data_IF_053127466180
#
_entry.id   IF_053127466180
#
_cell.length_a   1.000
_cell.length_b   1.000
_cell.length_c   1.000
_cell.angle_alpha   90.00
_cell.angle_beta   90.00
_cell.angle_gamma   90.00
#
_symmetry.space_group_name_H-M   'P 1'
#
loop_
_entity.id
_entity.type
_entity.pdbx_description
1 polymer ?
#
# COMPACT_ATOMS: atom_id res chain seq x y z
N UNK A 1 -0.19 -8.24 -9.41
CA UNK A 1 -1.39 -8.51 -8.16
C UNK A 1 -1.97 -7.21 -8.66
N UNK A 2 -3.24 -7.37 -8.44
CA UNK A 2 -4.35 -6.42 -9.28
C UNK A 2 -4.53 -5.62 -8.24
N UNK A 3 -4.73 -4.14 -8.23
CA UNK A 3 -5.00 -3.10 -7.37
C UNK A 3 -6.84 -2.88 -7.47
N UNK A 4 -7.44 -3.51 -6.65
CA UNK A 4 -9.28 -3.26 -6.88
C UNK A 4 -9.89 -2.37 -6.40
N UNK A 5 -8.87 -1.18 -5.64
CA UNK A 5 -9.38 0.50 -5.05
C UNK A 5 -8.66 0.82 -5.63
N UNK A 6 -8.21 0.64 -7.05
CA UNK A 6 -7.49 2.29 -7.89
C UNK A 6 -7.72 3.21 -7.54
N UNK A 7 -8.73 3.51 -7.03
CA UNK A 7 -9.12 5.19 -7.41
C UNK A 7 -8.53 5.97 -5.83
N UNK A 8 -8.37 4.94 -5.37
CA UNK A 8 -7.67 5.83 -4.21
C UNK A 8 -5.96 6.06 -4.11
N UNK A 9 -5.19 5.86 -5.32
CA UNK A 9 -4.61 6.12 -5.91
C UNK A 9 -4.51 7.71 -6.62
N UNK A 10 -5.66 7.61 -7.21
CA UNK A 10 -5.74 8.69 -7.91
C UNK A 10 -6.10 10.11 -7.08
N UNK A 11 -7.05 9.97 -5.84
CA UNK A 11 -7.37 10.43 -5.12
C UNK A 11 -5.93 11.23 -3.82
N UNK A 12 -5.18 10.13 -3.75
CA UNK A 12 -3.79 10.22 -3.29
C UNK A 12 -2.94 11.01 -3.48
N UNK A 13 -3.04 10.95 -5.33
CA UNK A 13 -1.77 11.65 -5.66
C UNK A 13 -2.71 13.74 -6.25
N UNK A 14 -3.99 13.01 -6.19
CA UNK A 14 -4.41 14.83 -5.48
C UNK A 14 -4.45 15.65 -4.17
N UNK A 15 -4.37 14.87 -3.41
CA UNK A 15 -4.10 15.27 -2.08
C UNK A 15 -2.56 15.45 -1.73
N UNK A 16 -1.53 14.73 -2.07
CA UNK A 16 -0.05 14.80 -2.18
C UNK A 16 0.49 14.47 -3.29
N UNK A 17 0.80 15.87 -4.20
CA UNK A 17 1.20 15.60 -5.59
C UNK A 17 2.66 15.29 -5.46
N UNK A 18 3.44 15.92 -4.28
CA UNK A 18 4.62 15.36 -3.98
C UNK A 18 5.47 14.09 -4.02
N UNK A 19 4.02 13.21 -3.69
CA UNK A 19 4.17 11.64 -3.93
C UNK A 19 3.81 10.74 -4.85
N UNK A 20 2.90 11.74 -5.96
CA UNK A 20 2.55 11.31 -7.13
C UNK A 20 3.09 10.27 -8.22
N UNK A 21 4.23 10.34 -7.95
CA UNK A 21 5.52 9.75 -9.06
C UNK A 21 5.71 8.50 -7.77
N UNK A 22 5.72 8.17 -7.15
CA UNK A 22 6.52 7.40 -5.77
C UNK A 22 4.90 6.55 -5.64
N UNK A 23 3.74 7.38 -6.13
CA UNK A 23 2.47 6.15 -5.91
C UNK A 23 2.08 5.46 -7.01
N UNK A 24 2.79 6.10 -7.95
CA UNK A 24 2.61 5.39 -9.46
C UNK A 24 3.19 4.24 -9.56
N UNK A 25 4.91 4.77 -9.14
CA UNK A 25 5.85 3.96 -9.26
C UNK A 25 5.24 2.51 -8.39
N UNK A 26 4.73 2.99 -7.42
CA UNK A 26 3.86 1.58 -6.47
C UNK A 26 3.40 0.53 -7.41
N UNK A 27 2.58 1.41 -7.73
CA UNK A 27 1.20 0.93 -8.41
C UNK A 27 1.39 0.06 -9.57
N UNK A 28 2.15 0.31 -10.31
CA UNK A 28 3.05 -0.19 -11.81
C UNK A 28 3.83 -1.61 -11.40
N UNK A 29 4.81 -1.32 -9.79
CA UNK A 29 5.34 -1.94 -9.45
C UNK A 29 4.17 -3.56 -9.06
N UNK A 30 3.62 -2.92 -8.51
CA UNK A 30 2.50 -4.13 -8.00
C UNK A 30 1.76 -5.01 -9.12
N UNK A 31 1.49 -4.27 -9.98
CA UNK A 31 0.70 -4.61 -11.46
C UNK A 31 1.58 -5.82 -12.44
N UNK A 32 2.72 -5.30 -12.20
CA UNK A 32 3.87 -5.96 -12.92
C UNK A 32 4.21 -7.06 -12.48
N UNK A 33 4.56 -7.70 -11.22
CA UNK A 33 4.70 -8.82 -10.33
C UNK A 33 2.89 -9.77 -10.00
N UNK A 34 3.90 -11.09 -10.02
CA UNK A 34 3.11 -11.84 -9.25
C UNK A 34 3.88 -12.00 -8.47
N UNK A 35 2.96 -11.82 -7.28
CA UNK A 35 3.45 -12.24 -6.08
C UNK A 35 3.07 -12.99 -4.85
N UNK A 36 3.62 -14.48 -5.15
CA UNK A 36 2.64 -15.72 -4.77
C UNK A 36 2.47 -15.48 -2.79
N UNK A 37 3.65 -14.76 -2.55
CA UNK A 37 3.26 -14.70 -1.00
C UNK A 37 4.46 -13.28 -0.23
N UNK A 38 4.53 -13.55 1.11
CA UNK A 38 4.82 -12.02 1.55
C UNK A 38 6.56 -11.51 1.40
N UNK A 39 6.85 -13.21 1.24
CA UNK A 39 8.59 -13.12 1.19
C UNK A 39 8.57 -12.47 -0.62
N UNK A 40 7.85 -12.75 -1.65
CA UNK A 40 7.72 -12.20 -2.68
C UNK A 40 7.33 -10.74 -2.97
N UNK A 41 6.83 -10.67 -1.74
CA UNK A 41 6.05 -9.25 -1.50
C UNK A 41 7.07 -8.04 -1.12
N UNK A 42 8.24 -8.78 -0.38
CA UNK A 42 9.12 -8.26 0.47
C UNK A 42 10.60 -7.68 -0.29
N UNK A 43 10.33 -9.24 -1.02
CA UNK A 43 11.68 -9.15 -2.25
C UNK A 43 11.34 -7.31 -3.18
N UNK A 44 9.91 -7.20 -3.50
CA UNK A 44 9.70 -6.20 -4.25
C UNK A 44 9.83 -4.77 -3.61
N UNK A 45 9.00 -4.82 -2.48
CA UNK A 45 9.12 -3.65 -1.54
C UNK A 45 9.77 -4.07 -0.38
N UNK A 46 11.12 -3.82 -0.09
CA UNK A 46 11.79 -4.05 0.46
C UNK A 46 11.07 -3.47 2.33
N UNK A 47 10.51 -2.46 2.57
CA UNK A 47 10.07 -1.68 3.83
C UNK A 47 8.68 -1.75 3.90
N UNK A 48 8.22 -2.80 3.05
CA UNK A 48 6.86 -3.62 3.58
C UNK A 48 6.83 -4.10 4.93
N UNK A 49 5.73 -3.72 5.86
CA UNK A 49 5.16 -4.29 6.96
C UNK A 49 4.33 -5.37 7.05
N UNK A 50 3.81 -5.88 7.88
CA UNK A 50 2.33 -6.58 7.78
C UNK A 50 2.54 -6.23 9.79
N UNK A 51 1.12 -5.96 9.71
CA UNK A 51 0.50 -5.71 11.30
C UNK A 51 -0.85 -6.47 11.26
N UNK A 52 -0.46 -7.43 11.69
CA UNK A 52 -2.12 -8.50 11.41
C UNK A 52 -2.26 -8.90 9.98
N UNK A 53 -3.75 -8.86 9.39
CA UNK A 53 -4.14 -9.03 8.66
C UNK A 53 -3.50 -8.23 7.23
N UNK A 54 -3.11 -6.63 7.84
CA UNK A 54 -2.87 -5.86 7.08
C UNK A 54 -1.18 -5.29 6.38
N UNK A 55 -1.41 -4.78 5.37
CA UNK A 55 0.41 -4.91 4.85
C UNK A 55 0.31 -3.14 4.76
N UNK A 56 1.43 -2.66 5.18
CA UNK A 56 1.87 -1.28 5.06
C UNK A 56 2.94 -1.09 4.07
N UNK A 57 2.53 -0.24 3.77
CA UNK A 57 4.01 0.40 2.39
C UNK A 57 4.47 1.40 2.91
N UNK A 58 5.28 1.76 2.55
CA UNK A 58 6.42 3.36 2.45
C UNK A 58 6.22 3.33 0.94
N UNK A 59 5.37 4.92 0.96
CA UNK A 59 5.64 5.72 0.03
C UNK A 59 6.34 6.96 0.01
N UNK A 60 7.25 7.13 -1.10
CA UNK A 60 8.10 8.31 -1.03
C UNK A 60 8.77 8.58 -0.05
N UNK A 61 9.82 7.74 0.61
CA UNK A 61 10.76 7.78 1.96
C UNK A 61 9.58 7.93 3.36
N UNK A 62 8.86 7.49 3.00
CA UNK A 62 8.02 7.55 4.12
C UNK A 62 6.99 8.15 4.38
N UNK A 63 6.54 9.33 3.47
CA UNK A 63 6.31 10.71 3.56
C UNK A 63 4.57 10.22 3.42
N UNK A 64 4.34 9.50 3.12
CA UNK A 64 2.80 8.46 2.44
C UNK A 64 3.30 7.36 3.32
N UNK A 65 1.87 6.45 4.18
CA UNK A 65 1.78 4.85 4.35
C UNK A 65 0.68 4.34 3.64
N UNK A 66 0.83 3.45 3.08
CA UNK A 66 -0.43 3.03 2.09
C UNK A 66 -0.45 1.82 2.93
N UNK A 67 -1.95 1.46 3.29
CA UNK A 67 -2.28 0.50 3.92
C UNK A 67 -3.48 -0.57 3.50
N UNK A 68 -2.98 -1.80 2.96
CA UNK A 68 -4.06 -2.71 2.29
C UNK A 68 -4.00 -4.04 2.99
N UNK A 69 -5.17 -4.58 2.38
CA UNK A 69 -5.08 -5.74 2.67
C UNK A 69 -5.41 -6.74 1.24
N UNK A 70 -4.03 -7.77 1.56
CA UNK A 70 -3.99 -8.59 0.08
C UNK A 70 -4.04 -10.29 0.62
N UNK A 71 -4.69 -10.59 -0.06
CA UNK A 71 -5.24 -11.53 -1.04
C UNK A 71 -4.11 -12.44 -2.46
N UNK A 72 -3.14 -13.30 -1.67
CA UNK A 72 -2.11 -13.68 -2.18
C UNK A 72 -2.73 -14.95 -2.98
N UNK A 73 -3.59 -15.80 -2.70
CA UNK A 73 -4.35 -16.61 -3.77
C UNK A 73 -5.13 -15.98 -5.04
N UNK A 74 -5.70 -15.03 -4.63
CA UNK A 74 -6.60 -14.26 -6.07
C UNK A 74 -5.80 -12.88 -6.16
N UNK A 75 -4.84 -13.24 -5.79
CA UNK A 75 -3.98 -11.78 -6.66
C UNK A 75 -4.41 -10.86 -6.46
N UNK A 76 -5.04 -10.32 -5.38
CA UNK A 76 -5.87 -9.00 -4.98
C UNK A 76 -5.24 -8.22 -3.98
N UNK A 77 -5.13 -7.14 -4.42
CA UNK A 77 -4.98 -5.86 -3.21
C UNK A 77 -5.95 -5.06 -2.66
N UNK A 78 -6.58 -4.62 -1.63
CA UNK A 78 -7.68 -4.20 -1.26
C UNK A 78 -6.75 -2.65 -0.71
N UNK A 79 -6.76 -1.81 -1.12
CA UNK A 79 -5.95 -0.36 -0.35
C UNK A 79 -7.49 0.32 0.82
N UNK A 80 -6.61 -0.28 1.92
CA UNK A 80 -7.71 0.32 3.07
C UNK A 80 -7.38 1.83 3.68
N UNK A 81 -6.03 2.33 3.28
CA UNK A 81 -5.98 3.49 3.97
C UNK A 81 -4.88 3.94 2.92
N UNK A 82 -4.56 4.92 2.95
CA UNK A 82 -3.56 6.01 2.43
C UNK A 82 -3.55 7.19 3.28
N UNK A 83 -2.70 7.27 4.54
CA UNK A 83 -2.04 8.11 5.08
C UNK A 83 -0.78 9.06 5.00
N UNK A 84 -0.94 10.07 6.10
CA UNK A 84 0.37 10.70 5.49
C UNK A 84 1.29 10.95 6.94
N UNK A 85 2.49 10.53 7.43
CA UNK A 85 2.89 10.35 8.89
C UNK A 85 2.17 10.68 9.74
N UNK A 86 1.65 12.06 10.27
CA UNK A 86 0.47 12.07 10.98
C UNK A 86 -0.54 11.50 11.34
N UNK A 87 -0.91 10.96 10.35
CA UNK A 87 -2.38 10.06 10.33
C UNK A 87 -1.67 9.00 10.65
N UNK A 88 -1.37 8.23 10.54
CA UNK A 88 -0.74 6.90 10.48
C UNK A 88 -0.48 6.62 11.94
N UNK A 89 0.73 7.56 12.48
CA UNK A 89 1.23 7.97 13.81
C UNK A 89 0.17 7.71 14.74
N UNK A 90 -0.96 8.30 14.66
CA UNK A 90 -2.31 7.98 15.62
C UNK A 90 -2.40 7.40 15.93
N UNK A 91 -2.37 5.91 14.88
CA UNK A 91 -2.32 4.31 14.90
C UNK A 91 -4.34 4.18 14.46
N UNK A 92 -5.33 4.66 14.42
CA UNK A 92 -6.38 4.32 13.83
C UNK A 92 -6.31 3.39 13.10
N UNK A 93 -5.90 3.43 12.24
CA UNK A 93 -6.33 2.30 11.01
C UNK A 93 -6.01 0.92 12.02
N UNK A 94 -5.52 1.05 13.11
CA UNK A 94 -4.96 -0.61 13.01
C UNK A 94 -6.09 -0.54 13.79
N UNK A 95 -7.35 -0.01 14.40
CA UNK A 95 -8.69 -0.94 14.47
C UNK A 95 -9.34 -1.32 13.12
N UNK A 96 -8.97 -1.54 11.81
CA UNK A 96 -9.12 -1.93 10.71
C UNK A 96 -8.61 -3.36 10.94
N UNK A 97 -9.38 -4.41 10.18
CA UNK A 97 -9.17 -5.79 10.77
C UNK A 97 -9.30 -6.47 9.19
N UNK A 98 -9.57 -5.53 8.38
CA UNK A 98 -9.97 -6.47 6.94
C UNK A 98 -11.68 -6.47 7.02
#
# INVERSE_FOLDING_TARGET
>A
MRVITAKRIWDAKEKWPHSAKALDDWYRALKRNRLADFAAMKAVFPAVDKVGPLHVFDIGGSKIRLIALVRYTTQKLYIRHVLDHREYDRGKWKEDRG
#
